data_IF_401277219210
#
_entry.id   IF_401277219210
#
_cell.length_a   1.000
_cell.length_b   1.000
_cell.length_c   1.000
_cell.angle_alpha   90.00
_cell.angle_beta   90.00
_cell.angle_gamma   90.00
#
_symmetry.space_group_name_H-M   'P 1'
#
loop_
_entity.id
_entity.type
_entity.pdbx_description
1 polymer ?
#
# COMPACT_ATOMS: atom_id res chain seq x y z
N UNK A 1 38.30 28.67 -3.67
CA UNK A 1 39.19 29.71 -4.10
C UNK A 1 38.12 29.93 -5.50
N UNK A 2 38.69 31.33 -5.20
CA UNK A 2 38.01 32.40 -6.20
C UNK A 2 37.97 32.31 -7.66
N UNK A 3 36.99 31.81 -8.35
CA UNK A 3 36.76 32.26 -9.93
C UNK A 3 36.40 33.16 -10.40
N UNK A 4 36.81 34.88 -9.79
CA UNK A 4 36.67 36.00 -10.64
C UNK A 4 37.36 36.11 -11.24
N UNK A 5 37.50 36.71 -12.77
CA UNK A 5 38.40 37.35 -13.84
C UNK A 5 39.01 36.42 -15.02
N UNK A 6 37.70 35.76 -15.69
CA UNK A 6 38.28 35.21 -17.29
C UNK A 6 37.36 35.88 -18.07
N UNK A 7 36.49 37.13 -18.02
CA UNK A 7 35.61 38.26 -18.68
C UNK A 7 35.98 39.70 -18.80
N UNK A 8 37.59 39.81 -18.76
CA UNK A 8 38.17 41.09 -18.94
C UNK A 8 39.18 41.53 -19.38
N UNK A 9 39.38 40.66 -20.99
CA UNK A 9 40.64 40.39 -21.43
C UNK A 9 40.65 40.94 -23.29
N UNK A 10 39.37 41.50 -23.45
CA UNK A 10 39.26 41.04 -24.96
C UNK A 10 38.52 42.96 -25.38
N UNK A 11 38.88 43.55 -24.14
CA UNK A 11 38.10 45.26 -24.61
C UNK A 11 39.72 46.08 -24.83
N UNK A 12 40.73 45.50 -24.61
CA UNK A 12 42.04 46.59 -24.29
C UNK A 12 43.08 46.38 -25.62
N UNK A 13 42.79 46.77 -26.62
CA UNK A 13 43.80 46.49 -27.82
C UNK A 13 43.80 47.09 -28.79
N UNK A 14 43.37 48.50 -28.87
CA UNK A 14 42.98 49.15 -30.03
C UNK A 14 43.12 51.05 -29.64
N UNK A 15 44.01 51.14 -29.14
CA UNK A 15 44.72 52.52 -29.75
C UNK A 15 46.42 52.80 -29.45
N UNK A 16 47.05 53.43 -30.19
CA UNK A 16 48.30 53.70 -30.26
C UNK A 16 48.66 53.19 -30.71
N UNK A 17 49.58 53.36 -32.34
CA UNK A 17 50.51 54.84 -32.68
C UNK A 17 51.04 54.62 -34.01
N UNK A 18 51.54 55.76 -34.61
CA UNK A 18 52.07 56.21 -35.70
C UNK A 18 51.47 56.45 -36.63
N UNK A 19 51.32 57.59 -37.11
CA UNK A 19 52.00 59.07 -37.28
C UNK A 19 53.13 58.60 -38.05
N UNK A 20 53.26 59.00 -39.42
CA UNK A 20 54.12 59.78 -39.96
C UNK A 20 53.63 61.32 -41.29
N UNK A 21 54.05 62.02 -40.94
CA UNK A 21 53.35 63.39 -41.87
C UNK A 21 54.29 62.88 -43.25
N UNK A 22 53.31 63.47 -44.36
CA UNK A 22 53.81 64.18 -45.23
C UNK A 22 53.08 65.20 -46.32
N UNK A 23 53.71 66.40 -46.17
CA UNK A 23 53.58 67.17 -46.75
C UNK A 23 52.99 67.53 -47.63
N UNK A 24 51.70 68.78 -47.47
CA UNK A 24 51.13 69.63 -48.59
C UNK A 24 51.00 69.70 -49.54
N UNK A 25 50.30 69.17 -50.39
CA UNK A 25 49.27 69.59 -51.49
C UNK A 25 47.89 70.06 -51.72
N UNK A 26 47.41 71.28 -51.66
CA UNK A 26 46.14 71.68 -51.91
C UNK A 26 45.88 71.31 -53.12
N UNK A 27 45.11 70.93 -53.40
CA UNK A 27 43.81 70.48 -54.79
C UNK A 27 42.18 69.71 -54.16
N UNK A 28 41.39 70.36 -54.25
CA UNK A 28 40.41 69.69 -55.27
C UNK A 28 39.63 69.18 -54.69
N UNK A 29 38.39 68.96 -54.28
CA UNK A 29 37.36 68.01 -54.22
C UNK A 29 37.58 66.57 -54.59
N UNK A 30 37.74 65.78 -54.16
CA UNK A 30 38.05 64.14 -54.97
C UNK A 30 36.02 63.82 -55.02
N UNK A 31 35.76 64.12 -56.16
CA UNK A 31 34.58 63.31 -56.30
C UNK A 31 34.93 61.74 -56.03
N UNK A 32 33.46 60.88 -55.65
CA UNK A 32 33.65 59.47 -55.49
C UNK A 32 33.67 59.24 -56.85
N UNK A 33 34.48 58.43 -57.22
CA UNK A 33 34.19 57.59 -58.68
C UNK A 33 33.20 56.98 -58.43
N UNK A 34 32.74 57.07 -59.70
CA UNK A 34 31.09 56.41 -60.07
C UNK A 34 31.26 54.72 -59.51
N UNK A 35 32.15 54.02 -59.89
CA UNK A 35 32.71 53.03 -59.50
C UNK A 35 32.42 51.75 -57.74
N UNK A 36 33.20 53.07 -57.14
CA UNK A 36 32.87 52.86 -55.88
C UNK A 36 31.81 52.97 -55.08
N UNK A 37 30.58 53.84 -55.86
CA UNK A 37 29.64 54.04 -55.21
C UNK A 37 28.59 53.00 -55.84
N UNK A 38 29.02 52.26 -56.86
CA UNK A 38 28.09 51.20 -57.42
C UNK A 38 28.67 50.01 -56.67
N UNK A 39 30.04 49.51 -56.36
CA UNK A 39 30.22 48.56 -55.03
C UNK A 39 29.76 49.18 -53.76
N UNK A 40 29.63 49.80 -53.31
CA UNK A 40 28.81 50.28 -52.25
C UNK A 40 27.56 50.37 -52.10
N UNK A 41 26.47 50.26 -53.04
CA UNK A 41 25.51 50.22 -53.67
C UNK A 41 24.98 48.45 -53.31
N UNK A 42 25.91 47.84 -54.52
CA UNK A 42 26.04 46.68 -54.65
C UNK A 42 26.15 45.61 -53.66
N UNK A 43 27.04 46.18 -52.74
CA UNK A 43 26.99 45.38 -50.99
C UNK A 43 26.14 45.92 -50.26
N UNK A 44 25.67 47.38 -50.13
CA UNK A 44 23.50 47.55 -49.45
C UNK A 44 22.96 46.51 -49.62
N UNK A 45 22.84 45.93 -50.86
CA UNK A 45 21.64 45.37 -51.73
C UNK A 45 21.97 43.86 -51.10
N UNK A 46 23.26 43.19 -50.85
CA UNK A 46 23.56 42.05 -51.18
C UNK A 46 23.19 41.55 -49.46
N UNK A 47 23.64 42.99 -48.24
CA UNK A 47 23.44 42.68 -47.09
C UNK A 47 21.70 43.10 -46.98
N UNK A 48 21.28 43.84 -47.64
CA UNK A 48 19.20 43.47 -47.51
C UNK A 48 19.40 42.16 -47.38
N UNK A 49 19.81 41.77 -48.80
CA UNK A 49 19.28 40.38 -48.65
C UNK A 49 19.45 39.76 -48.03
N UNK A 50 21.06 39.52 -46.90
CA UNK A 50 21.23 38.96 -46.38
C UNK A 50 20.68 38.68 -44.95
N UNK A 51 20.03 40.24 -44.79
CA UNK A 51 19.51 40.21 -43.37
C UNK A 51 18.17 39.89 -43.74
N UNK A 52 17.41 39.72 -44.73
CA UNK A 52 15.74 39.65 -45.26
C UNK A 52 15.77 37.74 -44.86
N UNK A 53 16.87 37.07 -45.47
CA UNK A 53 17.06 35.53 -45.34
C UNK A 53 17.47 35.28 -43.73
N UNK A 54 18.35 35.88 -43.08
CA UNK A 54 18.47 36.08 -41.80
C UNK A 54 16.92 36.08 -40.28
N UNK A 55 16.24 37.33 -41.25
CA UNK A 55 14.99 37.38 -40.57
C UNK A 55 13.89 36.14 -40.53
N UNK A 56 13.68 35.54 -41.98
CA UNK A 56 13.32 34.68 -42.46
C UNK A 56 13.49 33.08 -41.49
N UNK A 57 15.02 33.13 -41.59
CA UNK A 57 15.57 31.85 -40.71
C UNK A 57 14.91 32.25 -39.18
N UNK A 58 15.35 33.24 -38.67
CA UNK A 58 15.13 33.23 -37.37
C UNK A 58 13.16 33.18 -36.97
N UNK A 59 12.32 33.65 -37.84
CA UNK A 59 10.93 33.52 -37.59
C UNK A 59 10.50 31.50 -37.64
N UNK A 60 11.30 31.44 -38.85
CA UNK A 60 11.00 29.52 -38.97
C UNK A 60 11.35 29.37 -37.33
N UNK A 61 12.83 29.18 -36.76
CA UNK A 61 13.18 28.60 -35.88
C UNK A 61 12.21 29.16 -34.64
N UNK A 62 11.77 30.70 -34.68
CA UNK A 62 11.04 30.65 -33.53
C UNK A 62 9.50 29.74 -33.64
N UNK A 63 9.16 29.59 -34.96
CA UNK A 63 7.63 28.82 -35.39
C UNK A 63 8.23 27.07 -34.66
N UNK A 64 9.39 26.81 -34.98
CA UNK A 64 9.43 25.69 -34.24
C UNK A 64 9.90 25.54 -33.11
N UNK A 65 10.80 26.21 -32.11
CA UNK A 65 10.49 26.48 -30.94
C UNK A 65 9.02 26.66 -30.02
N UNK A 66 8.46 27.42 -30.94
CA UNK A 66 6.99 27.41 -30.47
C UNK A 66 6.24 26.12 -30.25
N UNK A 67 6.59 25.36 -31.49
CA UNK A 67 5.61 24.13 -31.60
C UNK A 67 6.14 22.98 -30.77
N UNK A 68 7.83 22.80 -30.70
CA UNK A 68 8.21 22.18 -29.95
C UNK A 68 8.02 22.30 -27.95
N UNK A 69 7.44 23.49 -27.81
CA UNK A 69 7.56 24.40 -26.30
C UNK A 69 5.70 23.65 -26.07
N UNK A 70 5.12 23.57 -27.14
CA UNK A 70 3.68 23.34 -27.21
C UNK A 70 3.64 21.38 -27.11
N UNK A 71 4.21 20.61 -27.76
CA UNK A 71 4.73 19.43 -27.44
C UNK A 71 4.61 18.92 -26.19
N UNK A 72 5.83 19.15 -25.74
CA UNK A 72 6.74 19.30 -24.33
C UNK A 72 5.45 19.51 -23.42
N UNK A 73 4.87 20.62 -22.83
CA UNK A 73 3.71 20.81 -22.46
C UNK A 73 2.50 20.04 -22.22
N UNK A 74 1.85 19.32 -23.82
CA UNK A 74 1.31 18.31 -23.48
C UNK A 74 1.85 17.36 -23.14
N UNK A 75 2.40 16.61 -23.08
CA UNK A 75 3.48 15.26 -22.94
C UNK A 75 3.74 15.63 -21.30
N UNK A 76 3.92 16.48 -20.87
CA UNK A 76 4.08 16.93 -19.35
C UNK A 76 2.66 16.79 -19.03
N UNK A 77 1.72 17.62 -19.67
CA UNK A 77 0.28 17.05 -18.80
C UNK A 77 -0.49 16.03 -19.07
N UNK A 78 -0.02 15.06 -19.82
CA UNK A 78 -0.36 13.79 -20.27
C UNK A 78 0.46 12.76 -18.79
N UNK A 79 1.23 13.06 -19.05
CA UNK A 79 2.19 12.38 -17.50
C UNK A 79 2.06 12.68 -16.27
N UNK A 80 1.45 14.12 -16.25
CA UNK A 80 0.83 14.63 -14.52
C UNK A 80 -0.44 13.46 -14.48
N UNK A 81 -0.97 13.35 -15.53
CA UNK A 81 -2.46 12.64 -15.65
C UNK A 81 -2.49 11.20 -15.42
N UNK A 82 -1.35 11.22 -15.99
CA UNK A 82 -1.05 9.01 -15.93
C UNK A 82 -0.82 9.20 -14.40
N UNK A 83 -0.26 9.94 -14.24
CA UNK A 83 0.93 9.40 -13.00
C UNK A 83 -0.28 9.84 -11.69
N UNK A 84 -1.23 10.90 -11.56
CA UNK A 84 -2.37 10.63 -11.02
C UNK A 84 -3.23 9.74 -10.99
N UNK A 85 -3.42 9.31 -11.77
CA UNK A 85 -4.55 7.80 -12.75
C UNK A 85 -3.68 6.67 -11.57
N UNK A 86 -2.49 7.36 -11.58
CA UNK A 86 -1.52 5.66 -10.84
C UNK A 86 -1.98 5.59 -9.22
N UNK A 87 -1.54 7.30 -9.14
CA UNK A 87 -1.46 7.02 -7.56
C UNK A 87 -3.35 6.84 -7.08
N UNK A 88 -4.02 7.08 -7.92
CA UNK A 88 -5.79 6.78 -7.47
C UNK A 88 -5.75 5.51 -7.57
N UNK A 89 -5.10 4.75 -8.83
CA UNK A 89 -5.11 3.17 -8.64
C UNK A 89 -4.59 2.25 -7.22
N UNK A 90 -3.50 3.13 -6.83
CA UNK A 90 -2.51 2.49 -6.24
C UNK A 90 -3.49 2.20 -4.68
N UNK A 91 -4.01 3.73 -4.21
CA UNK A 91 -4.77 3.73 -3.33
C UNK A 91 -5.89 2.98 -2.98
N UNK A 92 -6.77 2.78 -4.28
CA UNK A 92 -8.06 1.41 -4.35
C UNK A 92 -7.66 0.35 -3.92
N UNK A 93 -6.14 -0.20 -4.26
CA UNK A 93 -5.73 -1.26 -4.39
C UNK A 93 -5.32 -1.57 -2.76
N UNK A 94 -4.63 -0.83 -2.18
CA UNK A 94 -4.35 -0.93 -0.62
C UNK A 94 -5.89 -0.63 0.40
N UNK A 95 -6.40 0.07 -0.79
CA UNK A 95 -7.86 0.13 0.30
C UNK A 95 -8.47 -1.43 -0.08
N UNK A 96 -8.67 -1.51 -0.65
CA UNK A 96 -8.83 -3.53 -1.44
C UNK A 96 -8.45 -4.07 -0.33
N UNK A 97 -6.94 -4.40 -0.43
CA UNK A 97 -6.04 -5.12 0.58
C UNK A 97 -6.30 -5.01 1.98
N UNK A 98 -6.59 -4.00 2.38
CA UNK A 98 -7.50 -4.01 3.85
C UNK A 98 -8.63 -4.21 4.07
N UNK A 99 -9.55 -4.04 2.96
CA UNK A 99 -10.78 -4.71 3.50
C UNK A 99 -10.65 -6.49 3.16
N UNK A 100 -10.07 -6.55 2.50
CA UNK A 100 -9.59 -8.38 2.32
C UNK A 100 -9.51 -8.76 3.71
N UNK A 101 -8.14 -8.51 4.04
CA UNK A 101 -7.31 -8.54 5.29
C UNK A 101 -8.28 -8.24 6.50
N UNK A 102 -9.28 -7.28 6.52
CA UNK A 102 -10.34 -7.21 7.63
C UNK A 102 -11.33 -8.20 7.39
N UNK A 103 -12.06 -8.87 6.60
CA UNK A 103 -12.60 -10.01 6.03
C UNK A 103 -12.10 -11.13 6.52
N UNK A 104 -10.45 -11.63 6.61
CA UNK A 104 -10.16 -12.55 6.28
C UNK A 104 -10.17 -12.95 7.70
N UNK A 105 -9.17 -12.00 8.67
CA UNK A 105 -9.18 -11.58 10.25
C UNK A 105 -10.89 -12.25 10.85
N UNK A 106 -11.51 -11.86 10.07
CA UNK A 106 -13.44 -11.96 10.45
C UNK A 106 -13.85 -13.42 10.24
N UNK A 107 -13.63 -13.84 9.15
CA UNK A 107 -13.65 -15.58 8.96
C UNK A 107 -12.60 -16.07 9.88
N UNK A 108 -11.56 -15.78 10.22
CA UNK A 108 -10.78 -16.79 10.90
C UNK A 108 -11.11 -16.69 12.51
N UNK A 109 -11.73 -15.16 12.84
CA UNK A 109 -12.36 -15.11 14.07
C UNK A 109 -13.45 -16.33 14.65
N UNK A 110 -14.37 -16.10 13.42
CA UNK A 110 -15.76 -16.73 13.12
C UNK A 110 -15.13 -18.32 13.26
N UNK A 111 -14.62 -19.04 12.44
CA UNK A 111 -14.00 -20.01 12.42
C UNK A 111 -13.78 -20.34 13.98
N UNK A 112 -12.57 -20.18 14.71
CA UNK A 112 -12.11 -20.38 16.02
C UNK A 112 -13.32 -19.96 17.12
N UNK A 113 -14.51 -19.24 17.17
CA UNK A 113 -15.72 -19.29 17.65
C UNK A 113 -16.00 -20.75 17.04
N UNK A 114 -16.20 -20.57 16.63
CA UNK A 114 -17.65 -22.05 16.06
C UNK A 114 -16.36 -23.50 16.59
N UNK A 115 -15.41 -23.85 16.71
CA UNK A 115 -14.37 -25.08 16.77
C UNK A 115 -14.64 -24.58 18.36
N UNK A 116 -14.43 -23.84 18.80
CA UNK A 116 -14.31 -23.75 20.60
C UNK A 116 -16.06 -23.99 20.89
N UNK A 117 -16.80 -23.94 20.18
CA UNK A 117 -18.02 -24.02 20.15
C UNK A 117 -18.25 -25.30 20.06
N UNK A 118 -17.83 -26.18 18.84
CA UNK A 118 -18.18 -27.52 18.70
C UNK A 118 -17.51 -28.25 19.86
N UNK A 119 -16.22 -27.99 20.43
CA UNK A 119 -15.61 -28.78 21.09
C UNK A 119 -15.99 -28.65 22.65
N UNK A 120 -16.54 -27.45 23.09
CA UNK A 120 -17.75 -27.23 24.31
C UNK A 120 -18.62 -28.31 24.33
N UNK A 121 -19.73 -28.42 22.68
CA UNK A 121 -20.67 -29.53 22.77
C UNK A 121 -20.25 -31.00 22.63
N UNK A 122 -18.57 -31.25 22.42
CA UNK A 122 -18.18 -32.66 22.39
C UNK A 122 -18.20 -33.41 23.34
N UNK A 123 -17.56 -32.23 24.35
CA UNK A 123 -17.56 -32.33 25.81
C UNK A 123 -18.67 -32.47 26.91
N UNK A 124 -20.09 -31.34 26.45
CA UNK A 124 -20.74 -31.62 26.88
C UNK A 124 -21.64 -32.95 26.80
N UNK A 125 -21.96 -33.39 25.20
CA UNK A 125 -21.93 -34.59 24.86
C UNK A 125 -21.60 -36.07 25.42
N UNK A 126 -19.90 -35.95 25.74
CA UNK A 126 -19.34 -37.14 26.45
C UNK A 126 -19.64 -37.10 27.93
N UNK A 127 -20.09 -36.08 28.80
CA UNK A 127 -20.15 -36.17 29.82
C UNK A 127 -21.48 -36.64 30.25
N UNK A 128 -22.49 -36.21 29.22
CA UNK A 128 -23.87 -36.55 29.26
C UNK A 128 -23.97 -38.14 28.64
N UNK A 129 -22.98 -38.33 28.45
CA UNK A 129 -22.96 -39.99 28.39
C UNK A 129 -22.34 -40.97 29.03
N UNK A 130 -21.68 -40.48 29.76
CA UNK A 130 -20.58 -41.01 31.10
C UNK A 130 -21.98 -40.88 32.00
N UNK A 131 -22.34 -40.01 32.03
CA UNK A 131 -23.63 -40.04 33.18
C UNK A 131 -24.51 -40.33 32.87
N UNK A 132 -25.12 -41.13 31.89
CA UNK A 132 -26.09 -41.70 31.64
C UNK A 132 -25.82 -43.37 31.67
N UNK A 133 -24.59 -43.38 31.59
CA UNK A 133 -24.33 -44.93 32.03
C UNK A 133 -23.85 -45.15 33.17
N UNK A 134 -23.48 -44.52 33.69
CA UNK A 134 -23.60 -44.34 35.63
C UNK A 134 -24.54 -44.22 36.36
N UNK A 135 -25.86 -44.01 35.48
CA UNK A 135 -26.97 -43.81 36.24
C UNK A 135 -27.74 -45.40 36.26
N UNK A 136 -27.50 -45.72 34.78
CA UNK A 136 -27.93 -47.19 34.57
C UNK A 136 -27.56 -48.17 35.72
N UNK A 137 -26.16 -48.04 35.74
CA UNK A 137 -25.58 -49.03 36.48
C UNK A 137 -26.03 -49.16 37.95
N UNK A 138 -25.86 -47.51 38.48
CA UNK A 138 -26.81 -47.03 39.92
C UNK A 138 -27.74 -48.04 39.79
N UNK A 139 -29.10 -47.73 39.11
CA UNK A 139 -30.39 -48.18 38.75
C UNK A 139 -30.20 -49.75 39.44
N UNK A 140 -29.67 -50.58 38.33
CA UNK A 140 -28.91 -51.94 38.14
C UNK A 140 -28.75 -52.07 39.83
N UNK A 141 -28.16 -51.82 40.22
CA UNK A 141 -27.49 -51.74 41.98
C UNK A 141 -28.42 -51.73 42.62
N UNK A 142 -29.27 -50.58 42.47
CA UNK A 142 -30.39 -50.34 43.50
C UNK A 142 -31.52 -51.88 43.13
N UNK A 143 -31.65 -51.48 41.91
CA UNK A 143 -32.52 -53.04 41.88
C UNK A 143 -32.02 -54.21 42.23
N UNK A 144 -30.91 -54.63 42.00
CA UNK A 144 -30.33 -56.04 42.86
C UNK A 144 -29.98 -55.78 44.18
N UNK A 145 -29.99 -54.64 44.82
CA UNK A 145 -30.23 -54.78 46.34
C UNK A 145 -31.91 -54.69 46.92
N UNK A 146 -32.72 -54.46 46.02
CA UNK A 146 -34.22 -54.20 46.83
C UNK A 146 -34.68 -55.75 46.39
N UNK A 147 -34.32 -56.42 45.19
CA UNK A 147 -34.74 -57.67 44.73
C UNK A 147 -33.98 -58.82 45.98
N UNK A 148 -32.57 -58.47 46.55
CA UNK A 148 -32.06 -59.69 47.29
C UNK A 148 -32.45 -59.21 48.90
N UNK A 149 -32.81 -57.91 49.12
CA UNK A 149 -33.80 -57.67 50.26
C UNK A 149 -35.03 -58.18 50.53
N UNK A 150 -35.90 -58.14 49.52
CA UNK A 150 -37.29 -58.93 49.17
C UNK A 150 -37.18 -60.31 49.69
N UNK A 151 -35.87 -61.00 48.90
CA UNK A 151 -35.99 -62.62 49.00
C UNK A 151 -34.86 -62.82 50.57
N UNK A 152 -34.57 -61.90 51.36
CA UNK A 152 -34.09 -62.24 52.62
C UNK A 152 -32.61 -63.21 52.36
N UNK A 153 -31.86 -62.58 50.81
CA UNK A 153 -30.46 -63.47 51.26
C UNK A 153 -29.68 -62.38 51.61
N UNK A 154 -29.61 -61.55 52.18
CA UNK A 154 -28.97 -59.83 52.52
C UNK A 154 -28.70 -60.07 54.51
N UNK A 155 -27.57 -60.28 54.62
CA UNK A 155 -27.45 -59.99 55.94
C UNK A 155 -27.57 -58.20 55.93
N UNK A 156 -27.63 -57.67 57.33
CA UNK A 156 -27.61 -56.49 58.01
C UNK A 156 -26.09 -55.81 57.18
N UNK A 157 -25.10 -56.52 57.77
CA UNK A 157 -23.81 -56.20 57.41
C UNK A 157 -23.52 -55.86 56.13
N UNK A 158 -24.26 -57.03 55.19
CA UNK A 158 -23.91 -56.91 53.62
C UNK A 158 -24.58 -55.56 52.96
N UNK A 159 -25.91 -55.56 53.50
CA UNK A 159 -26.77 -54.67 52.82
C UNK A 159 -26.33 -53.23 53.25
N UNK A 160 -25.54 -52.96 54.71
CA UNK A 160 -24.34 -51.55 54.63
C UNK A 160 -23.64 -51.40 53.38
N UNK A 161 -22.77 -52.50 53.38
CA UNK A 161 -21.55 -52.73 52.37
C UNK A 161 -22.09 -52.33 51.13
N UNK A 162 -23.17 -52.69 50.33
CA UNK A 162 -24.04 -52.86 49.42
C UNK A 162 -24.27 -51.20 49.02
N UNK A 163 -25.12 -50.56 50.11
CA UNK A 163 -25.79 -49.47 50.24
C UNK A 163 -24.36 -48.34 50.16
N UNK A 164 -23.38 -48.56 50.86
CA UNK A 164 -22.14 -47.73 51.09
C UNK A 164 -21.39 -47.79 49.76
N UNK A 165 -21.19 -49.06 48.83
CA UNK A 165 -21.04 -48.90 47.24
C UNK A 165 -22.17 -48.40 45.97
N UNK A 166 -23.33 -48.02 46.39
CA UNK A 166 -24.23 -47.59 45.82
C UNK A 166 -23.93 -46.01 45.99
N UNK A 167 -23.75 -45.68 47.40
CA UNK A 167 -23.23 -44.01 47.84
C UNK A 167 -22.34 -43.40 47.37
N UNK A 168 -21.55 -44.00 46.74
CA UNK A 168 -19.98 -43.65 46.48
C UNK A 168 -20.22 -43.99 45.17
N UNK A 169 -21.12 -44.83 44.19
CA UNK A 169 -21.52 -44.33 43.09
C UNK A 169 -22.28 -42.91 42.88
N UNK A 170 -23.34 -42.67 43.92
CA UNK A 170 -24.18 -41.58 43.55
C UNK A 170 -23.65 -40.20 44.37
N UNK A 171 -22.41 -40.41 44.67
CA UNK A 171 -21.10 -39.41 44.81
C UNK A 171 -20.70 -38.90 43.80
N UNK A 172 -19.97 -40.02 43.36
CA UNK A 172 -19.40 -39.79 41.81
C UNK A 172 -20.54 -39.33 40.51
N UNK A 173 -21.62 -39.74 40.49
CA UNK A 173 -22.49 -39.09 39.93
C UNK A 173 -22.75 -37.90 40.15
N UNK A 174 -22.94 -37.28 40.97
CA UNK A 174 -23.02 -36.22 41.74
C UNK A 174 -21.79 -35.13 40.93
N UNK A 175 -20.90 -35.26 41.31
CA UNK A 175 -19.33 -34.66 41.23
C UNK A 175 -19.32 -34.36 39.38
N UNK A 176 -20.17 -35.52 38.60
CA UNK A 176 -20.28 -35.45 36.94
C UNK A 176 -21.05 -34.44 36.72
N UNK A 177 -22.24 -35.00 37.57
CA UNK A 177 -23.72 -33.49 37.12
C UNK A 177 -22.92 -32.21 37.32
N UNK A 178 -22.25 -32.32 38.49
CA UNK A 178 -21.43 -30.51 38.71
C UNK A 178 -20.81 -30.49 37.61
N UNK A 179 -19.88 -31.17 37.11
CA UNK A 179 -18.74 -31.03 35.78
C UNK A 179 -19.63 -30.99 34.62
N UNK A 180 -20.94 -31.55 34.28
CA UNK A 180 -22.09 -30.78 33.04
C UNK A 180 -22.61 -29.46 33.51
N UNK A 181 -22.91 -29.26 34.28
CA UNK A 181 -23.37 -28.02 34.87
C UNK A 181 -22.51 -26.83 34.40
N UNK A 182 -21.13 -27.01 34.63
CA UNK A 182 -20.10 -26.20 34.83
C UNK A 182 -19.37 -26.14 33.06
N UNK A 183 -19.88 -27.33 32.32
CA UNK A 183 -19.50 -27.33 31.03
C UNK A 183 -20.19 -26.39 29.84
N UNK A 184 -21.64 -26.66 30.66
CA UNK A 184 -22.93 -26.21 29.65
C UNK A 184 -22.77 -24.65 30.34
N UNK A 185 -22.93 -24.13 31.78
CA UNK A 185 -22.33 -22.51 31.32
C UNK A 185 -21.21 -22.30 30.82
N UNK A 186 -20.33 -22.86 30.40
CA UNK A 186 -19.33 -22.78 29.55
C UNK A 186 -20.14 -22.56 28.27
N UNK A 187 -20.37 -23.49 27.16
CA UNK A 187 -21.34 -23.94 26.26
C UNK A 187 -22.15 -22.18 25.98
N UNK A 188 -22.90 -22.32 27.22
CA UNK A 188 -23.61 -21.30 27.07
C UNK A 188 -22.91 -20.10 26.64
N UNK A 189 -22.01 -19.24 27.42
CA UNK A 189 -21.25 -18.13 27.36
C UNK A 189 -20.75 -18.14 26.06
N UNK A 190 -20.59 -19.52 25.07
CA UNK A 190 -20.13 -19.36 23.70
C UNK A 190 -21.02 -19.25 22.46
N UNK A 191 -22.51 -19.50 22.90
CA UNK A 191 -23.48 -18.94 22.39
C UNK A 191 -23.92 -17.27 22.24
#
# INVERSE_FOLDING_TARGET
MKTKSLLALLFFGMQFALSQEVKDSVAAPKIKTEKELEVEKAQLKAEKERLKADEKAKKEQEKAEKEREKAEKEREKAVKEQEKAEKEREKAEKEREKAEKKREKQIKEAEKAKEKREDAKKEVSQIKKKIADQKKDINKEKANLQKNQLKGKLSPNDELKWKEKILKKEEKLNKQQNELEKAEKKLSKLD
#
